data_IF_427294772151
#
_entry.id   IF_427294772151
#
_cell.length_a   1.000
_cell.length_b   1.000
_cell.length_c   1.000
_cell.angle_alpha   90.00
_cell.angle_beta   90.00
_cell.angle_gamma   90.00
#
_symmetry.space_group_name_H-M   'P 1'
#
loop_
_entity.id
_entity.type
_entity.pdbx_description
1 polymer ?
#
# COMPACT_ATOMS: atom_id res chain seq x y z
N UNK A 1 -1.01 0.38 -5.98
CA UNK A 1 -0.88 -1.32 -5.71
C UNK A 1 0.44 -1.78 -5.14
N UNK A 2 0.43 -3.29 -4.87
CA UNK A 2 1.79 -3.57 -4.67
C UNK A 2 1.44 -4.90 -4.93
N UNK A 3 3.20 -5.81 -5.82
CA UNK A 3 2.80 -6.73 -6.27
C UNK A 3 3.85 -7.46 -4.89
N UNK A 4 3.63 -8.71 -4.38
CA UNK A 4 4.25 -9.77 -3.45
C UNK A 4 4.10 -11.24 -3.59
N UNK A 5 5.41 -10.90 -4.11
CA UNK A 5 5.91 -12.59 -4.46
C UNK A 5 5.93 -13.44 -3.03
N UNK A 6 5.14 -14.56 -3.16
CA UNK A 6 4.68 -15.40 -2.18
C UNK A 6 5.91 -16.80 -1.90
N UNK A 7 5.87 -17.37 -0.96
CA UNK A 7 6.81 -18.59 -1.04
C UNK A 7 6.28 -19.88 -1.83
N UNK A 8 7.60 -19.74 -2.73
CA UNK A 8 7.94 -21.37 -3.60
C UNK A 8 7.41 -22.83 -2.72
N UNK A 9 7.30 -23.37 -3.46
CA UNK A 9 6.93 -24.89 -2.43
C UNK A 9 6.72 -25.94 -3.65
N UNK A 10 7.45 -27.26 -3.61
CA UNK A 10 7.30 -28.01 -4.47
C UNK A 10 5.96 -28.88 -4.60
N UNK A 11 4.90 -28.87 -3.68
CA UNK A 11 3.65 -29.48 -4.14
C UNK A 11 2.79 -28.65 -4.12
N UNK A 12 2.56 -27.74 -4.98
CA UNK A 12 1.94 -26.44 -5.35
C UNK A 12 0.88 -26.16 -3.73
N UNK A 13 1.07 -26.00 -2.91
CA UNK A 13 0.36 -25.80 -1.68
C UNK A 13 -0.66 -24.69 -1.03
N UNK A 14 0.21 -23.74 -2.28
CA UNK A 14 -0.96 -22.45 -2.88
C UNK A 14 -2.16 -22.55 -3.18
N UNK A 15 -2.33 -23.44 -4.48
CA UNK A 15 -3.93 -24.24 -4.51
C UNK A 15 -4.60 -24.53 -3.13
N UNK A 16 -4.33 -24.76 -2.69
CA UNK A 16 -4.68 -25.51 -1.20
C UNK A 16 -5.48 -24.76 -0.47
N UNK A 17 -3.94 -23.81 -0.09
CA UNK A 17 -4.33 -22.51 0.47
C UNK A 17 -5.55 -21.52 0.11
N UNK A 18 -5.86 -21.58 -1.21
CA UNK A 18 -6.67 -20.65 -2.13
C UNK A 18 -8.04 -21.42 -1.93
N UNK A 19 -7.62 -23.00 -2.33
CA UNK A 19 -9.34 -23.39 -2.18
C UNK A 19 -9.90 -23.74 -0.47
N UNK A 20 -9.27 -23.89 -0.30
CA UNK A 20 -9.66 -23.72 1.49
C UNK A 20 -10.28 -22.38 2.17
N UNK A 21 -9.72 -21.17 1.19
CA UNK A 21 -10.47 -20.12 1.86
C UNK A 21 -11.56 -19.60 0.24
N UNK A 22 -11.71 -20.62 -0.57
CA UNK A 22 -12.82 -20.23 -1.31
C UNK A 22 -13.93 -21.79 -0.63
N UNK A 23 -13.63 -22.23 0.13
CA UNK A 23 -14.76 -23.30 0.66
C UNK A 23 -15.26 -22.71 1.87
N UNK A 24 -14.35 -21.49 2.47
CA UNK A 24 -15.19 -20.48 3.82
C UNK A 24 -15.63 -19.58 3.14
N UNK A 25 -16.33 -19.36 1.36
CA UNK A 25 -16.89 -18.08 1.32
C UNK A 25 -16.42 -16.91 1.12
N UNK A 26 -14.56 -17.18 1.78
CA UNK A 26 -13.87 -15.46 1.68
C UNK A 26 -13.07 -15.22 0.22
N UNK A 27 -12.98 -16.30 -0.52
CA UNK A 27 -11.96 -16.60 -1.56
C UNK A 27 -13.26 -16.61 -2.79
N UNK A 28 -12.92 -16.73 -4.33
CA UNK A 28 -13.47 -16.88 -5.24
C UNK A 28 -12.17 -16.82 -6.21
N UNK A 29 -12.20 -18.90 -6.86
CA UNK A 29 -11.19 -18.88 -8.43
C UNK A 29 -12.07 -18.44 -9.74
N UNK A 30 -11.78 -17.26 -9.72
CA UNK A 30 -11.90 -16.75 -10.87
C UNK A 30 -11.58 -16.88 -12.35
N UNK A 31 -10.32 -17.20 -12.26
CA UNK A 31 -9.96 -17.44 -13.47
C UNK A 31 -9.23 -19.03 -13.47
N UNK A 32 -9.08 -19.67 -14.14
CA UNK A 32 -8.49 -21.04 -14.87
C UNK A 32 -8.23 -21.25 -16.08
N UNK A 33 -6.59 -21.05 -16.83
CA UNK A 33 -6.54 -20.90 -17.82
C UNK A 33 -5.71 -21.75 -18.12
N UNK A 34 -5.01 -22.76 -18.80
CA UNK A 34 -4.79 -23.85 -19.79
C UNK A 34 -4.76 -24.95 -18.98
N UNK A 35 -5.83 -25.60 -18.24
CA UNK A 35 -6.01 -26.43 -17.75
C UNK A 35 -6.75 -27.97 -18.54
N UNK A 36 -6.59 -28.04 -19.54
CA UNK A 36 -7.04 -28.16 -20.79
C UNK A 36 -7.83 -29.46 -20.66
N UNK A 37 -7.07 -30.43 -20.05
CA UNK A 37 -7.65 -31.99 -19.59
C UNK A 37 -8.95 -31.93 -18.47
N UNK A 38 -8.63 -31.05 -17.67
CA UNK A 38 -9.51 -30.66 -15.86
C UNK A 38 -10.64 -29.91 -16.46
N UNK A 39 -10.66 -28.96 -17.75
CA UNK A 39 -11.71 -28.23 -17.96
C UNK A 39 -13.20 -28.83 -18.07
N UNK A 40 -12.33 -29.99 -19.13
CA UNK A 40 -13.94 -30.82 -19.70
C UNK A 40 -14.39 -32.11 -18.66
N UNK A 41 -13.91 -32.24 -17.70
CA UNK A 41 -14.35 -33.45 -16.66
C UNK A 41 -15.70 -33.07 -15.57
N UNK A 42 -15.75 -31.82 -15.77
CA UNK A 42 -17.25 -31.20 -14.91
C UNK A 42 -17.05 -30.82 -13.54
N UNK A 43 -15.89 -31.72 -12.74
CA UNK A 43 -15.95 -31.88 -11.17
C UNK A 43 -13.87 -31.86 -10.69
N UNK A 44 -13.53 -30.11 -10.67
CA UNK A 44 -12.42 -29.26 -10.71
C UNK A 44 -12.18 -29.54 -9.34
N UNK A 45 -11.24 -30.30 -8.28
CA UNK A 45 -10.44 -30.36 -6.79
C UNK A 45 -9.54 -29.76 -6.86
N UNK A 46 -9.16 -29.30 -5.88
CA UNK A 46 -8.30 -28.67 -4.99
C UNK A 46 -6.99 -29.77 -5.53
N UNK A 47 -7.11 -31.02 -5.41
CA UNK A 47 -6.01 -31.99 -5.81
C UNK A 47 -6.05 -32.05 -7.05
N UNK A 48 -7.06 -32.08 -8.10
CA UNK A 48 -6.93 -32.12 -9.67
C UNK A 48 -5.96 -31.12 -9.66
N UNK A 49 -6.38 -29.78 -9.27
CA UNK A 49 -5.64 -28.77 -10.12
C UNK A 49 -3.98 -28.43 -9.27
N UNK A 50 -4.13 -28.96 -8.32
CA UNK A 50 -2.47 -29.12 -7.62
C UNK A 50 -1.67 -30.22 -8.27
N UNK A 51 -2.36 -31.67 -8.71
CA UNK A 51 -1.67 -32.58 -9.38
C UNK A 51 -1.19 -32.38 -10.88
N UNK A 52 -2.26 -31.49 -11.33
CA UNK A 52 -1.69 -30.87 -12.72
C UNK A 52 -0.88 -29.83 -12.82
N UNK A 53 -0.32 -29.15 -11.80
CA UNK A 53 0.48 -28.17 -11.61
C UNK A 53 1.69 -29.05 -11.62
N UNK A 54 2.05 -30.04 -10.43
CA UNK A 54 3.20 -31.26 -10.63
C UNK A 54 3.54 -31.86 -11.40
N UNK A 55 2.69 -32.41 -12.25
CA UNK A 55 2.88 -33.17 -13.29
C UNK A 55 3.41 -31.95 -14.66
N UNK A 56 2.70 -31.17 -14.96
CA UNK A 56 3.09 -29.56 -15.76
C UNK A 56 4.69 -29.21 -15.40
N UNK A 57 4.82 -29.53 -14.25
CA UNK A 57 6.21 -28.88 -13.85
C UNK A 57 7.24 -29.94 -13.89
N UNK A 58 7.02 -31.21 -13.88
CA UNK A 58 7.74 -32.71 -14.46
C UNK A 58 8.57 -32.31 -15.55
N UNK A 59 8.02 -31.67 -16.21
CA UNK A 59 8.87 -31.16 -17.48
C UNK A 59 10.61 -30.78 -17.35
N UNK A 60 10.63 -30.30 -15.82
CA UNK A 60 12.32 -30.34 -15.86
C UNK A 60 12.34 -30.10 -13.92
N UNK A 61 12.98 -31.53 -13.72
CA UNK A 61 13.24 -31.71 -12.72
C UNK A 61 14.22 -31.88 -11.81
N UNK A 62 14.83 -30.42 -12.61
CA UNK A 62 15.82 -29.96 -11.95
C UNK A 62 15.39 -28.51 -10.78
N UNK A 63 14.31 -28.31 -11.31
CA UNK A 63 13.57 -27.24 -10.27
C UNK A 63 12.67 -27.83 -9.37
N UNK A 64 12.99 -27.64 -7.73
CA UNK A 64 13.05 -28.34 -7.07
C UNK A 64 11.04 -27.65 -6.35
N UNK A 65 11.32 -26.40 -6.19
CA UNK A 65 10.53 -25.77 -6.20
C UNK A 65 9.76 -24.63 -7.16
N UNK A 66 9.02 -25.59 -8.33
CA UNK A 66 8.13 -25.20 -9.14
C UNK A 66 7.08 -23.96 -9.11
N UNK A 67 6.33 -23.85 -8.06
CA UNK A 67 5.54 -23.04 -7.76
C UNK A 67 5.92 -21.55 -7.47
N UNK A 68 5.23 -21.20 -8.31
CA UNK A 68 4.93 -19.26 -8.11
C UNK A 68 3.48 -18.92 -7.67
N UNK A 69 3.71 -18.14 -6.96
CA UNK A 69 2.24 -17.70 -6.22
C UNK A 69 3.04 -15.79 -6.07
N UNK A 70 2.19 -15.13 -6.27
CA UNK A 70 1.81 -14.19 -6.47
C UNK A 70 0.55 -13.50 -5.53
N UNK A 71 0.78 -12.10 -5.09
CA UNK A 71 -0.52 -11.54 -4.40
C UNK A 71 -0.06 -10.03 -4.77
N UNK A 72 -1.51 -10.01 -5.87
CA UNK A 72 -1.24 -8.02 -6.34
C UNK A 72 -2.37 -7.69 -4.92
N UNK A 73 -2.44 -6.59 -4.79
CA UNK A 73 -3.12 -5.87 -3.78
C UNK A 73 -3.21 -4.72 -4.03
N UNK A 74 -4.41 -4.14 -3.88
CA UNK A 74 -4.74 -2.25 -4.38
C UNK A 74 -5.71 -1.66 -2.62
N UNK A 75 -5.99 -0.58 -2.63
CA UNK A 75 -7.03 -0.28 -1.63
C UNK A 75 -8.18 -0.70 -2.06
N UNK A 76 -9.28 -0.48 -1.51
CA UNK A 76 -10.49 -1.10 -1.48
C UNK A 76 -10.94 -0.42 -3.09
N UNK A 77 -11.32 0.80 -2.93
CA UNK A 77 -11.95 1.92 -4.11
C UNK A 77 -10.93 2.55 -5.45
N UNK A 78 -9.73 1.68 -5.27
CA UNK A 78 -8.58 1.75 -6.51
C UNK A 78 -8.93 1.19 -7.13
N UNK A 79 -8.96 -0.16 -7.81
CA UNK A 79 -9.35 -0.93 -8.49
C UNK A 79 -10.27 -2.26 -8.18
N UNK A 80 -11.34 -2.45 -9.16
CA UNK A 80 -12.03 -3.99 -8.72
C UNK A 80 -11.52 -4.67 -9.42
N UNK A 81 -11.78 -6.15 -8.68
CA UNK A 81 -11.35 -7.28 -9.53
C UNK A 81 -11.25 -8.03 -10.51
N UNK A 82 -11.90 -7.37 -11.90
CA UNK A 82 -11.62 -7.25 -13.07
C UNK A 82 -10.79 -6.75 -13.86
N UNK A 83 -10.28 -5.64 -13.01
CA UNK A 83 -9.21 -4.81 -13.12
C UNK A 83 -7.91 -4.96 -13.07
N UNK A 84 -8.12 -5.85 -11.08
CA UNK A 84 -7.18 -6.82 -11.02
C UNK A 84 -6.39 -7.61 -11.80
N UNK A 85 -7.51 -8.45 -12.54
CA UNK A 85 -6.99 -9.77 -13.51
C UNK A 85 -6.67 -8.91 -14.62
N UNK A 86 -6.89 -8.07 -14.86
CA UNK A 86 -6.01 -7.38 -16.57
C UNK A 86 -4.47 -6.91 -16.30
N UNK A 87 -5.14 -6.02 -15.02
CA UNK A 87 -3.40 -5.49 -14.81
C UNK A 87 -2.34 -6.69 -14.40
N UNK A 88 -3.04 -8.38 -13.54
CA UNK A 88 -2.04 -9.30 -14.06
C UNK A 88 -2.01 -10.15 -14.87
N UNK A 89 -3.03 -9.91 -15.89
CA UNK A 89 -2.27 -10.87 -16.95
C UNK A 89 -0.81 -9.84 -17.63
N UNK A 90 -1.01 -8.22 -18.12
CA UNK A 90 -0.16 -7.46 -18.19
C UNK A 90 1.48 -7.77 -17.13
N UNK A 91 1.23 -8.26 -16.10
CA UNK A 91 2.25 -8.35 -15.05
C UNK A 91 3.03 -9.78 -15.44
N UNK A 92 2.06 -10.91 -15.59
CA UNK A 92 2.58 -12.26 -16.11
C UNK A 92 3.30 -12.15 -17.20
N UNK A 93 2.89 -11.42 -18.15
CA UNK A 93 3.76 -11.07 -19.64
C UNK A 93 4.95 -10.57 -19.35
N UNK A 94 5.29 -9.48 -18.68
CA UNK A 94 6.25 -8.70 -18.63
C UNK A 94 7.40 -9.27 -17.46
N UNK A 95 6.82 -10.20 -16.29
CA UNK A 95 7.71 -11.27 -15.73
C UNK A 95 7.85 -12.49 -16.58
N UNK A 96 7.53 -12.70 -17.61
CA UNK A 96 7.80 -13.71 -18.43
C UNK A 96 6.87 -15.33 -17.93
N UNK A 97 5.60 -15.12 -17.55
CA UNK A 97 4.71 -15.94 -16.97
C UNK A 97 3.39 -16.10 -17.74
N UNK A 98 3.66 -15.56 -18.49
CA UNK A 98 2.12 -15.01 -19.96
C UNK A 98 2.18 -15.56 -20.79
N UNK A 99 3.20 -16.95 -21.22
CA UNK A 99 3.12 -17.95 -22.48
C UNK A 99 1.81 -18.04 -23.08
N UNK A 100 1.70 -18.43 -23.84
CA UNK A 100 0.41 -19.36 -24.27
C UNK A 100 0.63 -20.61 -23.44
N UNK A 101 -0.47 -21.43 -23.34
CA UNK A 101 -0.23 -22.82 -22.48
C UNK A 101 0.77 -23.02 -21.39
N UNK A 102 1.07 -22.10 -20.70
CA UNK A 102 1.22 -22.10 -19.23
C UNK A 102 -0.27 -21.61 -18.32
N UNK A 103 0.03 -22.85 -17.52
CA UNK A 103 -0.79 -22.97 -16.94
C UNK A 103 -1.16 -22.02 -15.51
N UNK A 104 -2.22 -21.39 -15.27
CA UNK A 104 -2.69 -19.97 -14.53
C UNK A 104 -3.86 -20.23 -13.68
N UNK A 105 -3.87 -19.96 -12.24
CA UNK A 105 -5.09 -20.21 -11.38
C UNK A 105 -4.91 -18.20 -11.06
N UNK A 106 -6.30 -17.66 -10.94
CA UNK A 106 -6.49 -16.75 -10.21
C UNK A 106 -7.51 -16.60 -9.45
N UNK A 107 -7.50 -16.21 -8.15
CA UNK A 107 -8.32 -16.21 -6.37
C UNK A 107 -8.49 -15.25 -6.23
N UNK A 108 -9.59 -14.05 -6.38
CA UNK A 108 -10.17 -12.85 -6.02
C UNK A 108 -10.17 -13.39 -4.14
N UNK A 109 -10.05 -12.71 -3.05
CA UNK A 109 -10.20 -12.64 -1.85
C UNK A 109 -10.92 -11.54 -0.97
N UNK A 110 -11.49 -11.86 -0.46
CA UNK A 110 -12.44 -10.66 0.67
C UNK A 110 -12.33 -10.90 1.89
N UNK A 111 -10.98 -11.85 2.56
CA UNK A 111 -11.49 -11.64 3.80
C UNK A 111 -10.21 -10.33 4.30
N UNK A 112 -10.13 -9.35 3.30
CA UNK A 112 -9.36 -8.37 3.95
C UNK A 112 -10.32 -6.82 3.48
N UNK A 113 -9.69 -5.62 4.05
CA UNK A 113 -10.56 -4.61 3.37
C UNK A 113 -9.76 -4.34 1.90
N UNK A 114 -8.72 -4.20 1.82
CA UNK A 114 -8.04 -3.91 0.97
C UNK A 114 -8.58 -5.03 -0.38
N UNK A 115 -8.85 -5.19 -1.98
CA UNK A 115 -9.00 -5.41 -2.78
C UNK A 115 -7.25 -6.74 -2.78
N UNK A 116 -7.16 -7.76 -3.31
CA UNK A 116 -6.33 -8.60 -3.28
C UNK A 116 -6.50 -9.80 -4.21
N UNK A 117 -5.98 -10.37 -5.24
CA UNK A 117 -5.53 -11.28 -5.67
C UNK A 117 -4.78 -12.19 -5.76
N UNK A 118 -4.62 -13.56 -5.45
CA UNK A 118 -3.32 -14.53 -5.85
C UNK A 118 -3.61 -15.11 -6.83
N UNK A 119 -2.38 -15.36 -7.41
CA UNK A 119 -2.36 -16.10 -8.53
C UNK A 119 -1.12 -17.12 -8.56
N UNK A 120 -1.18 -18.32 -8.68
CA UNK A 120 -0.76 -19.65 -8.82
C UNK A 120 -0.16 -20.12 -10.49
N UNK A 121 0.54 -20.24 -10.41
CA UNK A 121 1.14 -20.89 -11.98
C UNK A 121 2.79 -21.64 -11.58
N UNK A 122 3.07 -22.59 -12.78
CA UNK A 122 4.79 -22.87 -12.47
C UNK A 122 5.74 -22.17 -12.67
N UNK A 123 6.98 -22.17 -12.12
CA UNK A 123 8.35 -21.49 -13.01
C UNK A 123 8.83 -22.01 -14.22
N UNK A 124 8.04 -23.10 -14.60
CA UNK A 124 8.67 -23.90 -15.83
C UNK A 124 7.54 -23.28 -16.88
N UNK A 125 8.56 -23.29 -17.98
CA UNK A 125 7.25 -22.35 -18.87
C UNK A 125 6.81 -23.63 -19.96
N UNK A 126 5.92 -23.26 -20.84
CA UNK A 126 5.81 -24.35 -21.76
C UNK A 126 6.36 -25.18 -22.88
N UNK A 127 7.89 -24.69 -22.72
CA UNK A 127 9.21 -25.23 -23.55
C UNK A 127 10.18 -25.76 -22.20
N UNK A 128 9.56 -26.32 -21.17
CA UNK A 128 10.46 -26.99 -19.80
C UNK A 128 11.30 -26.10 -19.22
N UNK A 129 11.49 -25.23 -19.83
CA UNK A 129 12.86 -24.40 -19.44
C UNK A 129 12.34 -23.44 -18.05
N UNK A 130 13.13 -22.97 -17.24
CA UNK A 130 12.89 -22.09 -16.04
C UNK A 130 12.72 -20.64 -16.32
N UNK A 131 11.77 -19.89 -15.91
CA UNK A 131 11.30 -18.38 -16.12
C UNK A 131 12.31 -18.18 -15.56
N UNK A 132 13.03 -17.09 -15.60
CA UNK A 132 14.06 -16.37 -15.42
C UNK A 132 13.34 -15.69 -13.73
N UNK A 133 14.30 -15.92 -12.42
CA UNK A 133 13.67 -15.30 -11.25
C UNK A 133 14.91 -14.20 -10.85
N UNK A 134 16.39 -13.79 -11.34
CA UNK A 134 16.89 -13.16 -11.04
C UNK A 134 16.46 -11.79 -10.65
N UNK A 135 16.99 -11.50 -9.72
CA UNK A 135 16.37 -10.42 -8.99
C UNK A 135 14.72 -10.17 -8.96
N UNK A 136 13.84 -11.45 -9.24
CA UNK A 136 12.75 -11.34 -8.84
C UNK A 136 11.65 -10.41 -8.29
N UNK A 137 12.03 -9.76 -7.06
CA UNK A 137 11.02 -9.29 -6.27
C UNK A 137 11.65 -7.37 -6.91
N UNK A 138 12.80 -7.31 -7.21
CA UNK A 138 12.98 -6.43 -7.34
C UNK A 138 12.62 -5.64 -8.70
N UNK A 139 12.18 -6.69 -9.77
CA UNK A 139 11.63 -6.86 -10.95
C UNK A 139 10.27 -6.86 -10.90
N UNK A 140 9.33 -7.82 -10.02
CA UNK A 140 8.49 -7.47 -9.43
C UNK A 140 7.99 -6.12 -9.70
N UNK A 141 8.01 -5.45 -8.59
CA UNK A 141 7.85 -4.40 -8.19
C UNK A 141 8.20 -3.35 -9.27
N UNK A 142 8.99 -3.02 -10.09
CA UNK A 142 9.59 -2.31 -10.81
C UNK A 142 8.38 -2.47 -12.38
N UNK A 143 7.81 -3.99 -12.40
CA UNK A 143 7.07 -4.66 -13.54
C UNK A 143 5.80 -3.80 -13.15
N UNK A 144 5.25 -3.48 -11.56
CA UNK A 144 3.30 -3.05 -11.03
C UNK A 144 3.75 -1.73 -11.16
N UNK A 145 4.85 -0.94 -11.07
CA UNK A 145 5.27 0.49 -11.04
C UNK A 145 5.23 1.18 -12.41
N UNK A 146 5.54 0.51 -13.68
CA UNK A 146 5.43 0.55 -15.01
C UNK A 146 4.11 0.43 -15.72
N UNK A 147 3.28 -0.80 -15.35
CA UNK A 147 2.45 -0.91 -15.82
C UNK A 147 1.07 0.91 -15.07
N UNK A 148 1.42 0.65 -13.92
CA UNK A 148 0.47 2.14 -12.90
C UNK A 148 1.10 3.01 -13.34
N UNK A 149 2.14 3.10 -14.30
CA UNK A 149 2.46 4.60 -14.90
C UNK A 149 2.99 5.63 -14.00
N UNK A 150 3.46 4.54 -12.76
CA UNK A 150 4.56 5.35 -11.14
C UNK A 150 6.08 5.17 -11.93
N UNK A 151 6.35 6.72 -11.57
CA UNK A 151 7.97 6.94 -11.79
C UNK A 151 8.92 7.03 -10.91
N UNK A 152 8.99 6.40 -9.56
CA UNK A 152 9.12 5.89 -8.22
C UNK A 152 10.60 6.88 -7.93
N UNK A 153 11.19 6.77 -8.94
CA UNK A 153 12.83 7.74 -8.86
C UNK A 153 12.18 9.07 -8.94
N UNK A 154 11.70 9.60 -10.31
CA UNK A 154 11.40 11.18 -10.29
C UNK A 154 10.58 11.50 -9.35
N UNK A 155 9.33 10.93 -8.76
CA UNK A 155 8.58 11.42 -7.85
C UNK A 155 8.87 11.62 -6.51
N UNK A 156 9.98 10.52 -5.86
CA UNK A 156 10.76 10.39 -4.85
C UNK A 156 11.91 12.71 -5.09
N UNK A 157 12.24 12.57 -5.75
CA UNK A 157 13.07 14.03 -6.16
C UNK A 157 12.18 14.93 -6.20
N UNK A 158 10.94 14.76 -6.48
CA UNK A 158 10.08 16.31 -6.30
C UNK A 158 9.71 16.61 -4.82
N UNK A 159 9.13 15.34 -4.37
CA UNK A 159 8.63 15.28 -2.63
C UNK A 159 9.84 15.46 -2.11
N UNK A 160 11.24 15.34 -2.26
CA UNK A 160 12.31 15.56 -1.70
C UNK A 160 12.60 17.11 -1.79
N UNK A 161 12.48 17.55 -2.98
CA UNK A 161 12.64 19.29 -2.90
C UNK A 161 11.45 20.20 -2.71
N UNK A 162 9.93 19.02 -2.55
CA UNK A 162 9.16 19.98 -1.81
C UNK A 162 8.89 19.41 0.04
N UNK A 163 9.41 18.52 0.08
CA UNK A 163 9.86 18.41 1.72
C UNK A 163 10.95 19.35 2.41
N UNK A 164 11.96 19.73 1.24
CA UNK A 164 13.11 20.70 1.97
C UNK A 164 12.40 22.31 1.88
N UNK A 165 10.95 22.26 1.17
CA UNK A 165 10.12 23.94 1.24
C UNK A 165 9.46 24.17 2.86
N UNK A 166 9.82 23.34 3.45
CA UNK A 166 8.64 23.08 4.68
C UNK A 166 9.47 23.58 5.84
N UNK A 167 8.87 24.57 6.86
CA UNK A 167 9.82 25.01 8.03
C UNK A 167 9.86 23.64 8.57
N UNK A 168 11.17 23.27 9.26
CA UNK A 168 10.71 22.45 10.10
C UNK A 168 12.35 22.50 10.92
N UNK A 169 12.81 22.12 12.55
CA UNK A 169 13.58 22.27 13.28
C UNK A 169 14.40 21.21 13.65
N UNK A 170 14.17 19.65 12.83
CA UNK A 170 15.13 18.57 13.21
C UNK A 170 14.55 17.68 11.81
N UNK A 171 15.83 16.64 12.10
CA UNK A 171 15.78 15.44 11.14
C UNK A 171 14.35 14.69 10.93
N UNK A 172 14.02 14.69 12.25
CA UNK A 172 12.20 13.20 12.67
C UNK A 172 11.13 14.37 11.76
N UNK A 173 11.50 15.98 11.90
CA UNK A 173 10.53 16.43 11.23
C UNK A 173 10.11 16.35 9.74
N UNK A 174 11.63 16.20 9.34
CA UNK A 174 11.74 16.37 8.01
C UNK A 174 11.64 14.71 7.28
N UNK A 175 11.86 13.62 8.07
CA UNK A 175 11.26 12.45 8.03
C UNK A 175 9.70 12.28 8.14
N UNK A 176 8.92 12.87 9.05
CA UNK A 176 7.52 12.73 9.06
C UNK A 176 6.98 13.69 7.63
N UNK A 177 7.77 14.50 7.45
CA UNK A 177 7.06 14.95 5.88
C UNK A 177 7.00 14.40 5.02
N UNK A 178 8.15 13.51 4.44
CA UNK A 178 7.99 12.29 3.48
C UNK A 178 6.96 11.15 3.88
N UNK A 179 6.94 10.91 5.21
CA UNK A 179 5.84 9.93 5.74
C UNK A 179 4.72 10.27 5.40
N UNK A 180 4.08 11.60 5.70
CA UNK A 180 3.12 12.01 5.27
C UNK A 180 2.76 11.84 4.03
N UNK A 181 3.20 11.99 3.05
CA UNK A 181 3.74 11.58 1.75
C UNK A 181 3.65 9.88 1.15
N UNK A 182 3.72 9.43 2.42
CA UNK A 182 3.82 7.52 1.54
C UNK A 182 5.27 7.28 1.07
N UNK A 183 6.17 7.93 1.79
CA UNK A 183 7.74 7.80 1.69
C UNK A 183 8.12 7.20 3.32
N UNK A 184 8.78 5.95 3.23
CA UNK A 184 9.36 5.63 4.52
C UNK A 184 11.17 5.92 4.49
N UNK A 185 11.99 6.61 5.62
CA UNK A 185 13.26 6.89 5.78
C UNK A 185 13.88 6.35 6.93
N UNK A 186 14.86 6.33 6.88
CA UNK A 186 15.63 5.78 8.02
C UNK A 186 17.17 5.71 7.66
N UNK A 187 18.20 6.32 8.82
CA UNK A 187 19.49 6.86 8.61
C UNK A 187 20.32 5.73 8.42
N UNK A 188 21.45 5.81 7.66
CA UNK A 188 22.66 5.11 7.98
C UNK A 188 23.90 5.78 7.26
N UNK A 189 24.83 5.65 8.64
CA UNK A 189 25.89 6.99 8.86
C UNK A 189 25.15 8.46 8.43
N UNK A 190 25.65 9.09 7.86
CA UNK A 190 25.86 10.57 7.22
C UNK A 190 24.62 10.59 6.32
N UNK A 191 23.88 9.36 5.73
CA UNK A 191 23.33 9.71 4.88
C UNK A 191 21.21 9.17 5.53
N UNK A 192 20.68 9.73 4.78
CA UNK A 192 18.93 9.52 4.79
C UNK A 192 18.13 8.80 3.71
N UNK A 193 17.88 7.77 3.96
CA UNK A 193 17.71 6.61 2.62
C UNK A 193 16.32 7.08 2.39
N UNK A 194 15.91 7.06 1.25
CA UNK A 194 14.24 7.19 1.69
C UNK A 194 13.73 6.31 0.56
N UNK A 195 12.57 5.31 1.10
CA UNK A 195 12.68 4.20 0.75
C UNK A 195 11.02 4.54 0.14
N UNK A 196 10.32 3.22 -0.44
CA UNK A 196 8.71 3.10 -0.97
C UNK A 196 8.84 1.55 -1.34
N UNK A 197 7.69 0.67 -0.79
CA UNK A 197 7.38 -0.41 -0.91
C UNK A 197 8.91 -1.48 -0.87
N UNK A 198 9.60 -1.10 0.30
CA UNK A 198 10.71 -1.86 0.39
C UNK A 198 12.17 -1.24 -0.34
N UNK A 199 11.52 -0.50 -1.56
CA UNK A 199 12.85 -0.45 -2.63
C UNK A 199 13.64 1.28 -1.98
N UNK A 200 14.68 1.28 -1.67
CA UNK A 200 15.31 2.51 -1.28
C UNK A 200 15.80 3.37 -2.91
N UNK A 201 14.56 4.50 -2.84
CA UNK A 201 14.83 5.44 -4.82
C UNK A 201 15.48 6.37 -4.33
N UNK A 202 15.96 6.98 -3.11
CA UNK A 202 16.62 8.43 -3.21
C UNK A 202 17.67 8.09 -2.08
N UNK A 203 19.27 8.43 -1.49
CA UNK A 203 19.84 9.28 -0.41
C UNK A 203 20.23 10.25 -0.43
N UNK A 204 20.45 11.35 0.79
CA UNK A 204 20.46 12.44 0.90
C UNK A 204 21.66 12.95 2.12
N UNK A 205 22.58 13.59 2.03
CA UNK A 205 23.25 13.86 3.00
C UNK A 205 22.35 14.85 4.10
N UNK A 206 22.34 14.26 5.04
CA UNK A 206 21.67 14.65 6.89
C UNK A 206 22.19 15.99 6.48
N UNK A 207 23.30 16.64 6.44
CA UNK A 207 24.02 17.56 6.55
C UNK A 207 23.29 18.88 5.55
N UNK A 208 22.81 18.45 4.67
CA UNK A 208 22.08 18.88 3.16
C UNK A 208 20.69 19.39 3.91
N UNK A 209 19.99 18.31 4.34
CA UNK A 209 18.50 18.47 5.39
C UNK A 209 18.63 19.30 6.24
N UNK A 210 20.09 19.59 7.10
CA UNK A 210 20.03 20.57 8.10
C UNK A 210 20.30 22.04 7.72
N UNK A 211 21.11 22.25 6.70
CA UNK A 211 21.15 23.43 6.05
C UNK A 211 19.99 24.22 6.32
N UNK A 212 18.88 22.90 5.36
CA UNK A 212 17.38 23.80 5.29
C UNK A 212 16.57 24.13 6.48
N UNK A 213 16.87 23.76 7.64
CA UNK A 213 16.55 24.20 9.12
C UNK A 213 15.89 25.66 9.33
N UNK A 214 14.85 25.94 9.71
CA UNK A 214 14.02 27.18 9.84
C UNK A 214 13.10 26.82 10.85
N UNK A 215 13.47 27.94 11.63
CA UNK A 215 12.84 28.45 12.83
C UNK A 215 11.60 29.56 12.32
N UNK A 216 10.16 29.58 13.25
CA UNK A 216 9.35 30.49 12.59
C UNK A 216 9.32 31.18 13.56
N UNK A 217 8.85 32.40 13.21
CA UNK A 217 9.01 33.93 14.27
C UNK A 217 7.93 33.14 15.55
N UNK A 218 8.19 33.06 17.15
CA UNK A 218 7.27 33.08 17.93
C UNK A 218 5.94 33.32 18.30
N UNK A 219 5.69 34.66 17.82
CA UNK A 219 4.09 35.40 17.50
C UNK A 219 3.40 34.29 16.75
N UNK A 220 3.34 34.16 15.30
CA UNK A 220 3.00 33.08 14.17
C UNK A 220 2.67 31.66 14.72
N UNK A 221 3.79 30.86 15.27
CA UNK A 221 3.84 30.10 15.83
C UNK A 221 2.96 30.18 16.66
N UNK A 222 2.88 30.81 17.71
CA UNK A 222 1.82 30.41 18.84
C UNK A 222 0.64 30.48 18.28
N UNK A 223 -0.45 31.99 17.14
CA UNK A 223 -1.28 31.59 16.95
C UNK A 223 -1.69 30.36 16.20
N UNK A 224 -0.64 29.74 15.13
CA UNK A 224 -1.26 28.08 14.82
C UNK A 224 -1.16 27.35 15.21
N UNK A 225 0.00 27.54 16.59
CA UNK A 225 -0.63 26.15 17.51
C UNK A 225 -1.96 26.20 18.16
N UNK A 226 -2.44 27.55 18.79
CA UNK A 226 -3.93 27.47 18.96
C UNK A 226 -5.32 27.40 18.05
N UNK A 227 -4.72 27.97 17.34
CA UNK A 227 -5.63 27.10 15.59
C UNK A 227 -5.92 26.11 15.72
N UNK A 228 -4.70 25.13 15.42
CA UNK A 228 -4.24 23.66 15.62
C UNK A 228 -5.00 22.70 16.38
N UNK A 229 -4.80 23.15 18.19
CA UNK A 229 -5.25 22.70 18.61
C UNK A 229 -6.78 22.91 18.85
N UNK A 230 -7.67 23.78 18.77
CA UNK A 230 -8.82 23.97 18.73
C UNK A 230 -9.59 23.00 17.57
N UNK A 231 -8.68 22.60 16.28
CA UNK A 231 -9.42 21.81 15.28
C UNK A 231 -8.56 20.78 15.93
N UNK A 232 -7.40 20.09 16.39
CA UNK A 232 -7.43 18.72 16.93
C UNK A 232 -8.22 18.40 18.19
N UNK A 233 -9.18 18.99 18.76
CA UNK A 233 -10.22 19.09 19.49
C UNK A 233 -11.51 18.56 19.35
N UNK A 234 -11.54 19.72 18.46
CA UNK A 234 -13.22 19.43 17.66
C UNK A 234 -13.27 18.25 16.91
N UNK A 235 -12.17 17.87 16.09
CA UNK A 235 -12.58 16.66 15.26
C UNK A 235 -12.37 15.50 16.22
N UNK A 236 -11.22 15.55 16.81
CA UNK A 236 -11.08 14.27 18.03
C UNK A 236 -12.83 14.01 17.92
N UNK A 237 -13.31 14.58 18.95
CA UNK A 237 -14.50 14.43 19.64
C UNK A 237 -15.65 14.02 18.42
N UNK A 238 -15.33 13.90 17.31
CA UNK A 238 -16.45 13.24 16.21
C UNK A 238 -15.56 12.40 15.65
N UNK A 239 -14.92 11.74 15.58
CA UNK A 239 -14.08 10.54 15.12
C UNK A 239 -13.54 9.88 16.30
N UNK A 240 -13.67 8.18 15.50
CA UNK A 240 -13.72 7.18 16.05
C UNK A 240 -12.11 6.46 16.42
N UNK A 241 -11.34 6.92 15.59
CA UNK A 241 -10.00 6.52 16.04
C UNK A 241 -8.92 7.24 15.25
N UNK A 242 -7.59 7.65 15.16
CA UNK A 242 -6.57 8.25 15.09
C UNK A 242 -6.34 8.42 13.53
N UNK A 243 -7.27 7.36 12.52
CA UNK A 243 -6.66 6.83 11.21
C UNK A 243 -7.50 7.63 10.73
N UNK A 244 -9.07 7.53 11.07
CA UNK A 244 -10.06 8.47 10.71
C UNK A 244 -9.92 10.04 10.98
N UNK A 245 -9.56 10.51 12.16
CA UNK A 245 -9.19 11.84 12.36
C UNK A 245 -8.72 12.59 11.76
N UNK A 246 -6.88 11.59 11.15
CA UNK A 246 -6.10 12.19 10.22
C UNK A 246 -6.30 12.60 8.94
N UNK A 247 -7.34 11.56 8.48
CA UNK A 247 -7.98 11.53 7.08
C UNK A 247 -9.32 13.10 6.65
N UNK A 248 -9.86 13.18 8.25
CA UNK A 248 -10.57 14.45 7.76
C UNK A 248 -9.63 15.46 7.72
N UNK A 249 -8.46 15.41 8.89
CA UNK A 249 -7.77 16.88 9.02
C UNK A 249 -6.97 17.06 7.76
N UNK A 250 -6.40 16.19 6.94
CA UNK A 250 -5.88 15.93 6.00
C UNK A 250 -6.84 16.86 4.50
N UNK A 251 -8.01 15.92 4.50
CA UNK A 251 -9.00 16.39 3.69
C UNK A 251 -9.28 17.93 3.15
N UNK A 252 -10.16 18.59 4.94
CA UNK A 252 -10.59 19.31 5.53
C UNK A 252 -9.48 20.66 5.27
N UNK A 253 -8.48 20.57 5.97
CA UNK A 253 -7.28 21.47 6.54
C UNK A 253 -6.12 21.71 5.90
N UNK A 254 -5.87 20.29 5.43
CA UNK A 254 -4.55 20.40 4.44
C UNK A 254 -2.97 19.59 5.70
N UNK A 255 -3.83 19.30 6.71
CA UNK A 255 -3.08 18.44 8.05
C UNK A 255 -2.92 17.36 8.18
N UNK A 256 -1.94 16.96 8.36
CA UNK A 256 -1.37 15.63 8.39
C UNK A 256 -0.51 15.04 9.91
N UNK A 257 -0.92 14.30 10.53
CA UNK A 257 -0.50 13.95 11.69
C UNK A 257 0.30 12.15 11.50
N UNK A 258 1.57 12.35 12.17
CA UNK A 258 2.58 11.28 11.66
C UNK A 258 3.02 10.85 13.47
N UNK A 259 2.75 9.59 13.21
CA UNK A 259 2.61 9.06 15.16
C UNK A 259 3.82 8.20 15.26
N UNK A 260 4.67 8.50 16.25
CA UNK A 260 6.37 8.10 16.49
C UNK A 260 5.56 7.01 17.51
N UNK A 261 6.41 5.44 17.39
CA UNK A 261 6.68 4.74 17.78
C UNK A 261 5.63 3.35 17.53
N UNK A 262 5.41 2.50 18.21
CA UNK A 262 4.48 1.77 18.12
C UNK A 262 2.67 1.76 17.74
N UNK A 263 2.29 0.96 16.39
CA UNK A 263 0.90 1.59 16.00
C UNK A 263 -0.03 1.69 17.03
N UNK A 264 0.33 0.79 17.98
CA UNK A 264 -0.80 0.90 18.96
C UNK A 264 -0.36 1.88 20.39
N UNK A 265 0.15 1.79 20.53
CA UNK A 265 1.00 2.94 22.00
C UNK A 265 1.90 4.25 21.32
N UNK A 266 1.58 4.61 20.24
CA UNK A 266 2.59 5.92 20.07
C UNK A 266 2.77 6.97 21.23
N UNK A 267 4.03 7.00 20.99
CA UNK A 267 4.28 7.82 22.21
C UNK A 267 4.35 9.50 21.95
N UNK A 268 4.73 9.90 20.82
CA UNK A 268 4.12 11.18 20.48
C UNK A 268 3.51 11.30 18.80
N UNK A 269 3.64 12.83 18.27
CA UNK A 269 3.06 12.79 17.25
C UNK A 269 3.96 13.94 16.53
N UNK A 270 4.21 14.74 15.42
CA UNK A 270 4.38 15.53 14.24
C UNK A 270 2.97 15.91 13.57
N UNK A 271 2.73 17.48 13.71
CA UNK A 271 1.45 17.37 12.95
C UNK A 271 2.65 18.67 11.61
N UNK A 272 2.12 18.17 10.30
CA UNK A 272 2.23 18.79 9.10
C UNK A 272 1.39 19.61 8.91
N UNK A 273 1.92 20.93 8.50
CA UNK A 273 0.28 22.02 8.06
C UNK A 273 1.16 21.98 6.42
N UNK A 274 0.15 21.35 5.62
CA UNK A 274 0.73 21.34 4.23
C UNK A 274 0.26 22.41 3.71
N UNK A 275 -0.68 23.81 4.37
CA UNK A 275 -1.29 25.02 3.75
C UNK A 275 0.04 26.01 3.98
N UNK A 276 0.42 25.96 5.42
CA UNK A 276 1.43 26.47 5.86
C UNK A 276 2.96 26.17 5.48
N UNK A 277 3.38 24.98 5.11
CA UNK A 277 4.86 24.57 5.02
C UNK A 277 5.38 24.46 5.58
N UNK A 278 4.95 23.90 6.72
CA UNK A 278 5.18 23.73 8.34
C UNK A 278 4.99 22.82 9.03
N UNK A 279 5.67 22.19 10.13
CA UNK A 279 5.86 21.27 11.08
C UNK A 279 5.75 21.76 12.49
N UNK A 280 5.27 21.02 13.27
CA UNK A 280 4.37 21.01 14.32
C UNK A 280 4.69 19.98 15.59
N UNK A 281 5.75 20.16 16.87
CA UNK A 281 5.48 19.13 17.57
C UNK A 281 4.30 18.79 18.37
N UNK A 282 3.71 17.66 18.46
CA UNK A 282 2.47 17.48 18.40
C UNK A 282 2.16 18.11 20.58
N UNK A 283 3.34 17.86 21.40
CA UNK A 283 3.35 17.53 22.77
C UNK A 283 3.06 19.70 22.80
N UNK A 284 3.76 20.10 21.92
CA UNK A 284 3.72 21.84 22.16
C UNK A 284 2.32 22.45 21.35
N UNK A 285 1.00 21.60 21.10
CA UNK A 285 -0.12 21.78 20.20
C UNK A 285 -1.33 20.89 21.38
N UNK A 286 -1.06 19.97 21.31
CA UNK A 286 -1.56 19.21 22.41
C UNK A 286 -1.14 17.69 22.73
N UNK A 287 -1.51 17.37 23.96
CA UNK A 287 -0.24 16.24 24.63
C UNK A 287 -1.41 14.83 23.92
N UNK A 288 -0.35 13.90 23.51
CA UNK A 288 -0.45 12.47 23.33
C UNK A 288 -1.62 12.50 23.76
N UNK A 289 -1.84 11.45 25.08
CA UNK A 289 -2.95 11.09 25.90
C UNK A 289 -4.39 11.87 25.27
N UNK A 290 -4.36 13.09 25.86
CA UNK A 290 -5.29 13.51 25.27
C UNK A 290 -5.81 13.99 23.99
N UNK A 291 -4.77 13.66 22.70
CA UNK A 291 -5.08 13.54 21.64
C UNK A 291 -6.11 12.29 20.94
N UNK A 292 -5.58 10.96 21.75
CA UNK A 292 -6.02 9.54 22.22
C UNK A 292 -7.42 9.59 22.35
N UNK A 293 -7.57 10.23 23.33
CA UNK A 293 -8.96 10.25 24.39
C UNK A 293 -10.24 10.51 23.47
N UNK A 294 -10.63 9.21 22.58
CA UNK A 294 -11.60 9.50 21.70
C UNK A 294 -12.85 9.12 22.27
N UNK A 295 -13.91 10.12 21.82
CA UNK A 295 -15.22 9.70 22.96
C UNK A 295 -16.11 8.93 22.34
N UNK A 296 -15.96 7.73 22.47
CA UNK A 296 -16.88 6.75 21.99
C UNK A 296 -18.48 7.17 22.17
N UNK A 297 -18.83 7.33 23.19
CA UNK A 297 -20.28 7.50 22.98
C UNK A 297 -20.85 9.29 22.50
N UNK A 298 -19.97 10.14 22.13
CA UNK A 298 -20.39 11.33 21.32
C UNK A 298 -20.92 11.15 19.68
N UNK A 299 -20.50 9.96 19.37
CA UNK A 299 -20.53 9.98 17.86
C UNK A 299 -22.24 9.24 18.03
N UNK A 300 -22.92 10.31 18.11
CA UNK A 300 -24.59 10.22 17.53
C UNK A 300 -24.76 10.11 16.37
N UNK A 301 -25.77 9.37 16.16
CA UNK A 301 -26.44 8.97 14.67
C UNK A 301 -26.18 10.28 13.33
N UNK A 302 -26.33 11.51 13.90
CA UNK A 302 -26.72 12.65 13.42
C UNK A 302 -25.33 12.84 12.67
N UNK A 303 -24.23 12.77 13.65
CA UNK A 303 -22.76 12.89 12.97
C UNK A 303 -22.37 12.15 12.04
N UNK A 304 -22.77 10.76 12.59
CA UNK A 304 -22.28 9.88 11.47
C UNK A 304 -22.77 9.87 10.12
N UNK A 305 -24.18 10.08 10.14
CA UNK A 305 -24.51 10.37 8.62
C UNK A 305 -24.02 11.96 8.38
N UNK A 306 -23.81 12.92 8.91
CA UNK A 306 -22.86 13.91 8.38
C UNK A 306 -21.76 13.74 7.99
N UNK A 307 -20.91 12.72 8.87
CA UNK A 307 -19.86 12.22 8.37
C UNK A 307 -19.72 11.61 7.13
N UNK A 308 -20.77 10.73 7.01
CA UNK A 308 -20.75 9.49 5.74
C UNK A 308 -21.41 10.84 4.63
N UNK A 309 -22.47 11.56 4.72
CA UNK A 309 -22.47 11.64 3.28
C UNK A 309 -21.13 12.60 3.42
N UNK A 310 -20.76 13.26 3.89
CA UNK A 310 -19.33 14.18 3.46
C UNK A 310 -18.64 13.58 3.12
N UNK A 311 -17.78 12.18 3.37
CA UNK A 311 -16.72 11.05 3.08
C UNK A 311 -17.67 10.79 1.58
N UNK A 312 -19.16 10.19 1.52
CA UNK A 312 -19.81 10.01 -0.18
C UNK A 312 -19.25 11.30 -0.93
N UNK A 313 -19.84 12.40 -0.73
CA UNK A 313 -19.83 13.54 -1.49
C UNK A 313 -18.23 13.54 -1.75
N UNK A 314 -17.19 13.75 -1.26
CA UNK A 314 -15.85 13.39 -1.40
C UNK A 314 -15.00 12.56 -2.84
N UNK A 315 -15.87 11.42 -2.37
CA UNK A 315 -15.56 10.00 -3.01
C UNK A 315 -16.74 10.01 -4.68
N UNK A 316 -17.76 10.79 -4.99
CA UNK A 316 -18.11 11.12 -5.71
C UNK A 316 -17.44 12.50 -6.70
N UNK A 317 -16.66 12.89 -5.83
CA UNK A 317 -16.18 14.52 -6.49
C UNK A 317 -14.81 13.99 -7.22
N UNK A 318 -14.59 12.94 -6.56
CA UNK A 318 -12.77 12.48 -6.75
C UNK A 318 -13.02 11.53 -8.25
N UNK A 319 -14.05 10.83 -8.40
CA UNK A 319 -14.74 10.45 -9.30
C UNK A 319 -15.08 11.12 -10.97
N UNK A 320 -15.44 12.38 -10.40
CA UNK A 320 -15.57 13.09 -11.77
C UNK A 320 -14.20 13.79 -12.12
N UNK A 321 -13.35 13.83 -11.15
CA UNK A 321 -12.02 14.80 -11.61
C UNK A 321 -11.47 13.36 -12.24
N UNK A 322 -11.55 12.17 -12.15
CA UNK A 322 -10.77 11.44 -12.85
C UNK A 322 -11.47 10.67 -14.35
N UNK A 323 -12.11 11.36 -14.88
CA UNK A 323 -13.40 11.22 -16.22
C UNK A 323 -13.28 12.09 -17.09
N UNK A 324 -12.93 13.21 -16.30
CA UNK A 324 -12.65 15.14 -17.16
C UNK A 324 -11.25 15.02 -17.47
N UNK A 325 -9.95 14.17 -17.30
CA UNK A 325 -8.87 14.36 -18.17
C UNK A 325 -8.43 13.02 -19.11
#
# INVERSE_FOLDING_TARGET
>A
MIATILRSSSSFNAVEYNEAKVSKGVAELIEIKNFDLLQNTGNVTASNLQEYLINYSSQNDNIKKPQFHLAISCKKDEYDYDELVRIAHQYLKEMGYGEEGQPLLIYAHYDTSNHHIHIVTSRINPQGKKIDHDNERLRSQAVINKIMGVKPKQDVKSIVQQSLSYSYETLGQFQAILESSGYESYTEGDNLNIKKGGTVLENILISEIEKHTQKRSKGETQKRRMQLKAILLKYRDITSNKEELNEVLKKKFGVSLVFMGKKDTPYGYIIIDHKEKATYKGKDVLGIKELLHFNKEAVTEKNKDEIAVFIHNLLEENKKQTIGE
#
